data_IF_111927439370
#
_entry.id   IF_111927439370
#
_cell.length_a   1.000
_cell.length_b   1.000
_cell.length_c   1.000
_cell.angle_alpha   90.00
_cell.angle_beta   90.00
_cell.angle_gamma   90.00
#
_symmetry.space_group_name_H-M   'P 1'
#
loop_
_entity.id
_entity.type
_entity.pdbx_description
1 polymer ?
#
# COMPACT_ATOMS: atom_id res chain seq x y z
N UNK A 1 -4.01 24.49 13.49
CA UNK A 1 -4.06 22.77 13.23
C UNK A 1 -5.79 22.77 13.38
N UNK A 2 -6.21 22.56 12.43
CA UNK A 2 -7.61 22.26 12.53
C UNK A 2 -8.22 20.78 12.95
N UNK A 3 -9.46 20.50 13.66
CA UNK A 3 -9.96 19.47 14.59
C UNK A 3 -11.11 18.97 13.81
N UNK A 4 -11.17 17.95 12.53
CA UNK A 4 -12.55 17.25 12.59
C UNK A 4 -13.13 16.16 13.77
N UNK A 5 -13.78 16.29 14.55
CA UNK A 5 -14.06 15.46 15.94
C UNK A 5 -15.36 14.72 16.01
N UNK A 6 -15.73 14.41 15.18
CA UNK A 6 -17.03 13.98 14.69
C UNK A 6 -16.81 13.25 12.97
N UNK A 7 -15.85 12.87 12.49
CA UNK A 7 -15.35 12.62 11.15
C UNK A 7 -15.10 11.15 11.52
N UNK A 8 -16.59 9.78 11.36
CA UNK A 8 -15.44 8.72 11.56
C UNK A 8 -15.82 7.90 10.74
N UNK A 9 -15.79 8.32 9.26
CA UNK A 9 -16.10 7.75 7.90
C UNK A 9 -15.87 8.90 6.60
N UNK A 10 -14.78 8.49 5.93
CA UNK A 10 -14.67 9.24 4.94
C UNK A 10 -14.17 8.88 3.50
N UNK A 11 -15.00 8.99 2.50
CA UNK A 11 -15.08 8.35 1.17
C UNK A 11 -14.71 9.71 0.04
N UNK A 12 -13.66 9.93 -0.34
CA UNK A 12 -13.08 11.14 -1.41
C UNK A 12 -12.69 10.37 -2.50
N UNK A 13 -13.54 11.00 -3.55
CA UNK A 13 -13.07 10.75 -4.89
C UNK A 13 -12.66 11.92 -5.66
N UNK A 14 -11.39 12.26 -6.01
CA UNK A 14 -10.60 13.23 -6.53
C UNK A 14 -10.49 13.22 -7.79
N UNK A 15 -11.65 14.40 -8.24
CA UNK A 15 -11.80 14.50 -9.92
C UNK A 15 -11.33 15.44 -10.16
N UNK A 16 -10.32 15.71 -10.94
CA UNK A 16 -9.39 16.76 -11.43
C UNK A 16 -9.04 16.95 -13.03
N UNK A 17 -10.14 18.11 -13.26
CA UNK A 17 -9.24 18.38 -15.17
C UNK A 17 -8.34 19.33 -15.04
N UNK A 18 -8.56 20.25 -13.97
CA UNK A 18 -7.19 21.01 -13.71
C UNK A 18 -7.60 21.51 -12.49
N UNK A 19 -6.22 21.85 -11.30
CA UNK A 19 -5.83 21.86 -10.11
C UNK A 19 -6.46 23.58 -10.05
N UNK A 20 -6.38 24.09 -9.46
CA UNK A 20 -7.04 25.82 -9.77
C UNK A 20 -5.92 26.25 -8.84
N UNK A 21 -5.46 27.01 -9.67
CA UNK A 21 -3.84 28.10 -8.80
C UNK A 21 -3.78 28.36 -7.72
N UNK A 22 -4.57 28.34 -7.04
CA UNK A 22 -5.06 28.91 -5.37
C UNK A 22 -5.03 28.05 -4.31
N UNK A 23 -3.89 27.11 -4.19
CA UNK A 23 -4.11 26.03 -3.51
C UNK A 23 -2.35 26.38 -2.62
N UNK A 24 -2.47 27.93 -2.61
CA UNK A 24 -1.25 28.46 -2.37
C UNK A 24 -1.45 28.97 -0.31
N UNK A 25 -2.17 28.13 -0.08
CA UNK A 25 -2.48 28.50 1.64
C UNK A 25 -1.63 27.91 2.59
N UNK A 26 -1.02 28.34 3.75
CA UNK A 26 -0.30 27.28 4.78
C UNK A 26 -1.31 26.38 5.64
N UNK A 27 -1.39 25.53 4.59
CA UNK A 27 -1.95 24.33 5.31
C UNK A 27 -1.41 23.38 6.69
N UNK A 28 -2.78 24.41 7.41
CA UNK A 28 -2.07 23.73 8.75
C UNK A 28 -2.53 22.38 8.77
N UNK A 29 -2.22 20.73 9.60
CA UNK A 29 -2.75 19.66 9.41
C UNK A 29 -3.86 19.91 9.98
N UNK A 30 -5.16 18.69 9.51
CA UNK A 30 -5.83 18.67 9.79
C UNK A 30 -6.34 17.24 10.42
N UNK A 31 -6.61 17.21 11.75
CA UNK A 31 -6.78 16.38 12.50
C UNK A 31 -8.00 15.75 12.93
N UNK A 32 -8.22 14.30 12.24
CA UNK A 32 -9.54 13.72 12.06
C UNK A 32 -9.60 12.65 13.12
N UNK A 33 -9.80 12.84 14.77
CA UNK A 33 -9.33 12.46 15.83
C UNK A 33 -10.23 10.94 15.82
N UNK A 34 -11.41 10.97 14.66
CA UNK A 34 -12.34 9.70 15.04
C UNK A 34 -12.15 9.03 14.02
N UNK A 35 -11.69 9.57 13.01
CA UNK A 35 -11.53 8.96 11.67
C UNK A 35 -11.38 7.43 11.54
N UNK A 36 -11.96 6.83 11.29
CA UNK A 36 -12.18 4.91 11.61
C UNK A 36 -11.52 4.58 10.40
N UNK A 37 -12.43 5.34 9.12
CA UNK A 37 -11.89 4.45 7.73
C UNK A 37 -11.76 5.87 6.81
N UNK A 38 -11.43 5.57 5.81
CA UNK A 38 -10.50 6.64 5.00
C UNK A 38 -10.45 5.72 3.86
N UNK A 39 -11.39 6.09 3.09
CA UNK A 39 -11.46 5.40 1.37
C UNK A 39 -10.69 6.73 0.73
N UNK A 40 -9.92 6.54 -0.47
CA UNK A 40 -9.31 7.70 -1.53
C UNK A 40 -9.68 7.63 -3.03
N UNK A 41 -9.80 8.14 -3.63
CA UNK A 41 -9.98 7.12 -5.53
C UNK A 41 -9.50 9.24 -6.08
N UNK A 42 -8.81 8.15 -6.93
CA UNK A 42 -8.12 9.42 -7.90
C UNK A 42 -9.14 9.30 -9.44
N UNK A 43 -9.47 9.90 -9.87
CA UNK A 43 -9.62 10.22 -11.24
C UNK A 43 -9.09 11.50 -11.88
N UNK A 44 -8.38 11.04 -12.84
CA UNK A 44 -7.40 12.55 -13.47
C UNK A 44 -7.06 12.17 -14.63
N UNK A 45 -6.88 13.08 -16.03
CA UNK A 45 -6.64 13.03 -17.30
C UNK A 45 -4.92 13.61 -17.33
N UNK A 46 -4.26 13.65 -16.67
CA UNK A 46 -3.13 14.95 -16.20
C UNK A 46 -1.97 13.99 -14.99
N UNK A 47 -0.88 14.26 -15.27
CA UNK A 47 0.31 14.01 -14.53
C UNK A 47 0.30 14.49 -12.75
N UNK A 48 -0.10 15.40 -12.65
CA UNK A 48 -0.67 15.95 -11.34
C UNK A 48 -1.64 15.38 -10.47
N UNK A 49 -1.86 14.37 -9.93
CA UNK A 49 -2.78 13.70 -9.02
C UNK A 49 -2.48 14.30 -7.64
N UNK A 50 -3.95 14.62 -6.55
CA UNK A 50 -4.25 15.75 -5.71
C UNK A 50 -3.86 14.70 -4.39
N UNK A 51 -4.09 13.32 -4.52
CA UNK A 51 -3.89 12.47 -3.38
C UNK A 51 -2.44 12.80 -2.46
N UNK A 52 -1.29 13.04 -3.01
CA UNK A 52 -0.02 12.76 -2.28
C UNK A 52 -0.83 14.88 -1.65
N UNK A 53 -1.04 15.62 -2.03
CA UNK A 53 -1.51 16.71 -1.40
C UNK A 53 -2.07 16.86 0.05
N UNK A 54 -3.55 15.74 -0.85
CA UNK A 54 -4.79 15.60 0.67
C UNK A 54 -4.47 14.90 1.76
N UNK A 55 -3.63 14.05 1.25
CA UNK A 55 -3.09 12.78 2.30
C UNK A 55 -1.80 13.37 2.92
N UNK A 56 -0.90 14.35 2.81
CA UNK A 56 -0.16 14.87 3.48
C UNK A 56 -0.33 15.96 4.51
N UNK A 57 -1.45 16.43 4.40
CA UNK A 57 -2.06 17.14 5.62
C UNK A 57 -2.71 16.47 6.60
N UNK A 58 -3.41 15.61 6.94
CA UNK A 58 -4.19 14.56 7.59
C UNK A 58 -3.66 13.70 8.52
N UNK A 59 -4.08 13.88 9.91
CA UNK A 59 -3.35 12.91 11.30
C UNK A 59 -5.01 12.20 11.51
N UNK A 60 -4.57 10.99 11.17
CA UNK A 60 -5.44 10.31 11.49
C UNK A 60 -5.70 8.91 12.80
N UNK A 61 -5.07 9.28 13.79
CA UNK A 61 -4.91 8.29 14.62
C UNK A 61 -5.80 6.95 15.21
N UNK A 62 -6.92 7.33 15.09
CA UNK A 62 -8.06 6.27 14.98
C UNK A 62 -7.90 5.60 13.51
N UNK A 63 -7.34 5.19 12.78
CA UNK A 63 -7.30 5.00 11.85
C UNK A 63 -7.61 3.19 11.85
N UNK A 64 -8.48 2.65 11.35
CA UNK A 64 -8.96 1.65 11.08
C UNK A 64 -8.43 0.84 9.57
N UNK A 65 -8.97 1.24 8.98
CA UNK A 65 -9.26 1.12 7.65
C UNK A 65 -8.64 1.88 6.93
N UNK A 66 -7.96 1.74 5.36
CA UNK A 66 -6.97 3.15 4.63
C UNK A 66 -7.18 2.11 2.97
N UNK A 67 -8.19 2.50 2.15
CA UNK A 67 -8.18 1.99 0.78
C UNK A 67 -8.39 3.31 -0.21
N UNK A 68 -7.01 3.18 -0.53
CA UNK A 68 -6.52 4.15 -1.75
C UNK A 68 -6.45 2.99 -3.07
N UNK A 69 -7.41 4.18 -4.45
CA UNK A 69 -7.68 3.15 -5.89
C UNK A 69 -7.28 4.38 -6.46
N UNK A 70 -6.00 4.41 -7.28
CA UNK A 70 -5.68 5.05 -8.06
C UNK A 70 -5.93 5.31 -9.39
N UNK A 71 -6.19 5.82 -9.83
CA UNK A 71 -6.69 6.50 -11.23
C UNK A 71 -7.30 4.84 -12.58
N UNK A 72 -7.89 4.08 -11.90
CA UNK A 72 -7.88 2.77 -11.95
C UNK A 72 -8.72 2.45 -13.59
N UNK A 73 -8.89 3.25 -14.49
CA UNK A 73 -8.94 3.04 -15.90
C UNK A 73 -7.98 3.81 -17.10
N UNK A 74 -6.72 4.79 -16.55
CA UNK A 74 -5.59 4.53 -17.24
C UNK A 74 -4.51 3.55 -17.28
N UNK A 75 -3.57 3.92 -18.23
CA UNK A 75 -2.53 3.13 -18.49
C UNK A 75 -1.34 3.38 -17.45
N UNK A 76 -1.34 4.80 -16.89
CA UNK A 76 -0.12 5.14 -16.26
C UNK A 76 -0.90 4.79 -15.15
N UNK A 77 -0.04 4.28 -14.14
CA UNK A 77 -0.37 4.41 -12.58
C UNK A 77 0.56 5.48 -11.96
N UNK A 78 -0.13 6.04 -10.79
CA UNK A 78 -0.03 6.73 -9.84
C UNK A 78 1.62 6.75 -9.33
N UNK A 79 2.18 7.95 -9.21
CA UNK A 79 3.79 8.07 -9.09
C UNK A 79 3.94 7.29 -7.64
N UNK A 80 5.16 7.39 -7.48
CA UNK A 80 5.29 6.94 -5.87
C UNK A 80 5.47 7.92 -4.75
N UNK A 81 5.33 9.18 -5.05
CA UNK A 81 5.11 10.24 -4.33
C UNK A 81 3.30 10.22 -3.66
N UNK A 82 2.68 9.74 -3.83
CA UNK A 82 1.34 9.15 -3.28
C UNK A 82 0.98 8.10 -2.57
N UNK A 83 2.39 7.57 -2.72
CA UNK A 83 2.63 5.87 -1.57
C UNK A 83 3.09 7.03 -0.35
N UNK A 84 4.49 7.79 -0.65
CA UNK A 84 5.82 8.17 0.47
C UNK A 84 3.92 9.25 0.90
N UNK A 85 3.51 9.75 0.58
CA UNK A 85 2.53 10.56 1.66
C UNK A 85 1.94 9.49 2.35
N UNK A 86 1.31 8.54 1.80
CA UNK A 86 0.77 7.36 2.80
C UNK A 86 1.25 7.16 4.02
N UNK A 87 2.58 6.86 3.30
CA UNK A 87 3.75 5.94 4.49
C UNK A 87 3.83 7.60 6.00
N UNK A 88 3.92 8.73 5.02
CA UNK A 88 3.91 9.58 5.85
C UNK A 88 2.93 10.08 6.86
N UNK A 89 1.10 9.92 6.16
CA UNK A 89 0.27 10.02 7.15
C UNK A 89 -0.29 8.57 8.21
N UNK A 90 0.37 7.32 8.21
CA UNK A 90 0.47 6.75 8.93
C UNK A 90 1.43 6.93 10.01
N UNK A 91 2.89 7.01 9.83
CA UNK A 91 3.95 7.45 10.83
C UNK A 91 3.41 8.76 11.14
N UNK A 92 3.21 10.21 10.89
CA UNK A 92 2.77 11.23 11.48
C UNK A 92 1.52 11.04 12.66
N UNK A 93 0.30 10.13 12.06
CA UNK A 93 -0.85 9.83 13.20
C UNK A 93 -0.21 9.12 14.60
N UNK A 94 1.17 8.48 14.78
CA UNK A 94 1.27 7.71 15.53
C UNK A 94 1.07 6.69 14.83
N UNK A 95 1.26 5.13 15.74
CA UNK A 95 1.08 3.54 14.93
C UNK A 95 -0.51 3.78 15.27
N UNK A 96 -1.22 3.54 14.25
CA UNK A 96 -2.12 3.90 14.32
C UNK A 96 -3.38 2.39 14.53
N UNK A 97 -4.28 1.93 14.60
CA UNK A 97 -4.97 0.45 15.05
C UNK A 97 -5.34 -0.12 13.53
N UNK A 98 -4.28 0.47 12.55
CA UNK A 98 -4.79 -0.23 11.45
C UNK A 98 -5.00 -1.31 11.18
N UNK A 99 -6.07 -2.12 10.53
CA UNK A 99 -6.22 -3.68 10.66
C UNK A 99 -6.16 -4.00 8.80
N UNK A 100 -6.72 -2.68 8.51
CA UNK A 100 -6.75 -3.10 6.56
C UNK A 100 -6.20 -1.81 5.75
N UNK A 101 -5.71 -2.41 5.00
CA UNK A 101 -4.32 -1.38 3.69
C UNK A 101 -4.87 -2.00 2.71
N UNK A 102 -5.42 -1.42 1.90
CA UNK A 102 -5.23 -1.53 0.47
C UNK A 102 -5.16 -0.49 -0.41
N UNK A 103 -4.36 -0.72 -1.21
CA UNK A 103 -3.52 0.18 -2.48
C UNK A 103 -3.48 -0.44 -3.73
N UNK A 104 -4.03 0.13 -4.72
CA UNK A 104 -4.77 -0.16 -6.33
C UNK A 104 -4.09 0.81 -6.92
N UNK A 105 -3.35 0.21 -7.76
CA UNK A 105 -2.95 1.09 -9.23
C UNK A 105 -2.06 2.09 -9.19
N UNK A 106 -0.40 1.93 -8.07
CA UNK A 106 -0.18 2.91 -8.39
C UNK A 106 2.26 2.75 -8.26
N UNK A 107 2.72 3.69 -8.16
CA UNK A 107 3.87 3.33 -7.60
C UNK A 107 4.40 2.96 -6.52
N UNK A 108 4.83 1.56 -5.97
CA UNK A 108 5.70 1.76 -4.58
C UNK A 108 6.95 1.09 -4.67
N UNK A 109 7.90 2.25 -3.63
CA UNK A 109 9.45 1.53 -3.63
C UNK A 109 9.39 0.38 -2.45
N UNK A 110 9.72 -0.53 -2.72
CA UNK A 110 10.07 -1.67 -1.13
C UNK A 110 10.69 -0.81 -0.15
N UNK A 111 11.27 0.01 -0.09
CA UNK A 111 11.64 0.20 0.97
C UNK A 111 10.29 1.18 2.23
N UNK A 112 9.64 2.15 0.82
CA UNK A 112 8.16 2.83 1.63
C UNK A 112 7.34 1.68 2.69
N UNK A 113 7.24 0.53 1.39
CA UNK A 113 6.23 -0.59 1.84
C UNK A 113 6.82 -1.31 2.94
N UNK A 114 8.05 -1.56 3.17
CA UNK A 114 8.11 -2.08 4.63
C UNK A 114 8.47 -1.48 5.00
N UNK A 115 8.07 -0.29 5.20
CA UNK A 115 8.44 1.06 6.70
C UNK A 115 6.53 1.16 6.86
N UNK A 116 5.81 1.15 6.00
CA UNK A 116 4.43 0.81 6.26
C UNK A 116 4.44 -0.16 6.97
N UNK A 117 4.74 -1.65 6.69
CA UNK A 117 4.56 -3.06 7.20
C UNK A 117 4.96 -2.62 8.33
N UNK A 118 6.55 -1.85 8.95
CA UNK A 118 6.85 -2.05 10.38
C UNK A 118 6.01 -1.30 11.30
N UNK A 119 5.81 0.11 10.91
CA UNK A 119 4.76 1.12 11.30
C UNK A 119 3.19 0.85 11.90
N UNK A 120 2.44 -0.55 11.21
CA UNK A 120 1.37 -0.84 11.51
C UNK A 120 1.36 -2.28 11.69
N UNK A 121 1.88 -2.65 12.91
CA UNK A 121 1.74 -3.91 13.13
C UNK A 121 0.59 -4.88 13.17
N UNK A 122 -0.57 -3.66 13.55
CA UNK A 122 -2.19 -4.58 13.53
C UNK A 122 -2.73 -5.21 12.49
N UNK A 123 -2.00 -4.50 11.33
CA UNK A 123 -2.88 -5.35 10.24
C UNK A 123 -2.99 -6.60 10.03
N UNK A 124 -4.26 -6.71 9.51
CA UNK A 124 -4.64 -8.38 9.50
C UNK A 124 -5.44 -8.41 8.06
N UNK A 125 -5.27 -7.21 6.85
CA UNK A 125 -5.53 -7.59 5.88
C UNK A 125 -5.12 -6.31 4.71
N UNK A 126 -4.30 -6.85 4.06
CA UNK A 126 -3.31 -6.52 2.93
C UNK A 126 -4.03 -6.75 1.39
N UNK A 127 -4.29 -5.95 0.92
CA UNK A 127 -4.26 -5.98 -0.49
C UNK A 127 -3.46 -4.76 -1.16
N UNK A 128 -2.36 -5.48 -1.77
CA UNK A 128 -1.49 -4.34 -2.57
C UNK A 128 -2.14 -5.24 -4.14
N UNK A 129 -2.80 -3.94 -5.43
CA UNK A 129 -3.20 -4.75 -6.59
C UNK A 129 -2.37 -3.45 -7.29
N UNK A 130 -2.71 -4.11 -8.72
CA UNK A 130 -1.92 -3.19 -9.92
C UNK A 130 -0.72 -3.01 -9.61
N UNK A 131 0.09 -3.32 -8.65
CA UNK A 131 1.31 -2.79 -8.59
C UNK A 131 2.79 -2.51 -9.43
N UNK A 132 3.51 -1.62 -9.70
CA UNK A 132 4.67 -1.65 -10.28
C UNK A 132 5.82 -2.70 -9.93
N UNK A 133 6.52 -2.47 -10.60
CA UNK A 133 7.52 -3.59 -10.28
C UNK A 133 8.59 -3.42 -8.99
N UNK A 134 8.73 -2.46 -8.52
CA UNK A 134 9.66 -1.83 -7.00
C UNK A 134 9.27 -2.46 -6.27
N UNK A 135 7.96 -2.67 -5.88
CA UNK A 135 7.21 -3.00 -4.61
C UNK A 135 7.10 -4.29 -3.77
N UNK A 136 7.37 -5.35 -4.59
CA UNK A 136 7.54 -6.67 -4.19
C UNK A 136 8.36 -7.64 -4.74
N UNK A 137 9.59 -7.85 -3.77
CA UNK A 137 10.63 -8.34 -4.33
C UNK A 137 11.00 -10.04 -3.34
N UNK A 138 11.95 -10.56 -3.67
CA UNK A 138 12.37 -11.48 -3.25
C UNK A 138 12.62 -10.80 -1.70
N UNK A 139 13.31 -9.99 -1.55
CA UNK A 139 13.44 -9.33 0.27
C UNK A 139 12.89 -8.85 1.08
N UNK A 140 11.53 -8.32 0.39
CA UNK A 140 9.74 -7.96 0.57
C UNK A 140 9.31 -9.01 1.49
N UNK A 141 9.32 -10.57 0.67
CA UNK A 141 8.90 -11.54 1.11
C UNK A 141 9.44 -12.26 2.44
N UNK A 142 10.60 -11.72 2.30
CA UNK A 142 12.02 -12.66 3.38
C UNK A 142 11.63 -11.83 4.76
N UNK A 143 11.16 -10.41 4.73
CA UNK A 143 10.81 -9.40 5.71
C UNK A 143 9.34 -10.30 6.18
N UNK A 144 8.89 -10.66 5.00
CA UNK A 144 7.36 -11.15 5.75
C UNK A 144 7.59 -12.88 6.51
N UNK A 145 8.82 -13.44 5.91
CA UNK A 145 8.68 -14.88 6.58
C UNK A 145 9.15 -14.80 7.71
N UNK A 146 8.69 -15.78 8.69
CA UNK A 146 8.56 -16.06 10.20
C UNK A 146 10.23 -16.87 10.08
N UNK A 147 10.97 -16.19 11.35
CA UNK A 147 11.99 -17.03 11.61
C UNK A 147 12.12 -17.52 12.98
N UNK A 148 12.79 -18.54 13.14
CA UNK A 148 12.99 -18.90 14.19
C UNK A 148 14.10 -18.60 16.00
N UNK A 149 14.89 -17.64 15.41
CA UNK A 149 15.81 -17.22 15.89
C UNK A 149 15.55 -15.65 16.66
N UNK A 150 14.51 -15.52 16.79
CA UNK A 150 13.39 -14.62 18.24
C UNK A 150 13.61 -13.28 17.39
N UNK A 151 13.51 -13.29 15.84
CA UNK A 151 13.33 -11.70 15.28
C UNK A 151 11.24 -11.36 15.27
N UNK A 152 10.93 -10.36 15.45
CA UNK A 152 9.92 -10.01 15.71
C UNK A 152 9.42 -10.37 14.07
N UNK A 153 8.26 -10.54 14.10
CA UNK A 153 7.33 -11.04 13.21
C UNK A 153 6.55 -9.83 12.61
N UNK A 154 7.09 -9.22 11.31
CA UNK A 154 5.89 -7.94 10.82
C UNK A 154 5.23 -8.88 10.33
N UNK A 155 4.19 -7.30 10.61
CA UNK A 155 2.38 -8.00 10.75
C UNK A 155 1.66 -9.06 11.19
N UNK A 156 2.26 -9.35 12.76
CA UNK A 156 1.91 -10.72 13.12
C UNK A 156 0.45 -11.47 13.06
N UNK A 157 -0.82 -9.79 12.95
CA UNK A 157 -1.83 -10.29 12.99
C UNK A 157 -2.24 -10.62 11.40
N UNK A 158 -1.57 -10.78 10.62
CA UNK A 158 -1.81 -10.45 8.96
C UNK A 158 -2.76 -12.12 8.77
N UNK A 159 -3.65 -11.87 8.20
CA UNK A 159 -4.28 -12.87 8.10
C UNK A 159 -4.86 -13.33 6.45
N UNK A 160 -5.19 -12.03 5.39
CA UNK A 160 -5.41 -11.76 4.44
C UNK A 160 -4.15 -11.11 4.01
N UNK A 161 -3.72 -11.61 2.45
CA UNK A 161 -2.79 -11.22 1.89
C UNK A 161 -2.95 -11.08 -0.11
N UNK A 162 -3.47 -10.20 -0.33
CA UNK A 162 -3.72 -9.95 -1.77
C UNK A 162 -2.75 -9.28 -2.27
N UNK A 163 -1.96 -9.72 -3.38
CA UNK A 163 -0.56 -9.19 -4.03
C UNK A 163 -1.18 -9.43 -5.74
N UNK A 164 -1.14 -8.46 -6.51
CA UNK A 164 -0.77 -8.45 -8.01
C UNK A 164 0.03 -7.22 -8.77
N UNK A 165 0.34 -7.03 -9.49
CA UNK A 165 1.32 -6.22 -10.43
C UNK A 165 2.19 -7.40 -10.81
N UNK A 166 3.16 -6.03 -11.88
CA UNK A 166 4.62 -6.46 -12.31
C UNK A 166 5.29 -7.04 -11.09
N UNK A 167 5.56 -7.97 -10.63
CA UNK A 167 7.00 -8.74 -9.53
C UNK A 167 8.02 -9.33 -10.30
N UNK A 168 9.18 -9.31 -9.40
CA UNK A 168 10.65 -9.81 -9.69
C UNK A 168 10.64 -10.53 -8.27
N UNK A 169 9.94 -11.45 -7.96
CA UNK A 169 10.52 -12.58 -6.85
C UNK A 169 10.88 -14.15 -7.18
N UNK A 170 11.23 -15.04 -6.91
CA UNK A 170 11.08 -16.33 -7.02
C UNK A 170 9.92 -17.22 -6.52
N UNK A 171 9.33 -17.56 -7.15
CA UNK A 171 8.19 -18.54 -6.44
C UNK A 171 8.39 -19.11 -5.34
N UNK A 172 8.94 -20.07 -5.12
CA UNK A 172 10.00 -20.09 -4.31
C UNK A 172 9.61 -19.41 -2.84
N UNK A 173 10.42 -18.11 -3.25
CA UNK A 173 10.61 -17.47 -1.72
C UNK A 173 9.21 -17.26 -1.32
N UNK A 174 8.41 -16.82 -2.04
CA UNK A 174 6.58 -16.62 -1.45
C UNK A 174 6.32 -18.06 -0.88
N UNK A 175 6.24 -18.91 -1.67
CA UNK A 175 5.40 -20.62 -1.08
C UNK A 175 6.29 -20.36 0.34
N UNK A 176 8.39 -20.65 0.82
CA UNK A 176 8.16 -20.54 1.93
C UNK A 176 7.81 -19.40 2.59
N UNK A 177 7.23 -18.26 2.40
CA UNK A 177 6.65 -17.17 3.21
C UNK A 177 5.68 -17.81 3.61
N UNK A 178 4.75 -17.99 2.94
CA UNK A 178 3.07 -18.20 3.49
C UNK A 178 3.24 -19.93 4.15
N UNK A 179 4.44 -21.09 3.95
CA UNK A 179 4.47 -21.87 4.71
C UNK A 179 5.37 -21.58 5.95
N UNK A 180 6.00 -21.20 6.19
CA UNK A 180 6.64 -20.28 7.45
C UNK A 180 5.52 -19.81 8.41
N UNK A 181 4.49 -18.93 8.24
CA UNK A 181 3.51 -18.78 8.82
C UNK A 181 2.40 -19.13 8.75
N UNK A 182 2.05 -20.67 8.26
CA UNK A 182 1.27 -21.51 8.27
C UNK A 182 2.10 -22.06 9.76
N UNK A 183 3.07 -23.43 9.22
CA UNK A 183 4.24 -23.81 10.58
C UNK A 183 4.23 -23.60 11.57
N UNK A 184 4.97 -22.37 11.73
CA UNK A 184 5.67 -21.75 12.51
C UNK A 184 4.99 -20.35 13.49
N UNK A 185 3.14 -20.26 13.27
CA UNK A 185 2.46 -19.47 13.86
C UNK A 185 2.36 -19.68 15.09
N UNK A 186 2.28 -20.65 15.51
CA UNK A 186 2.61 -21.23 17.31
C UNK A 186 3.60 -21.08 17.86
N UNK A 187 4.96 -21.64 17.05
CA UNK A 187 6.54 -21.34 17.88
C UNK A 187 6.70 -20.02 17.90
N UNK A 188 5.45 -18.46 17.41
CA UNK A 188 6.66 -17.49 17.73
C UNK A 188 5.49 -17.06 18.82
N UNK A 189 6.67 -16.42 19.59
CA UNK A 189 6.54 -15.15 20.95
C UNK A 189 6.35 -13.89 20.78
N UNK A 190 5.62 -13.45 20.91
CA UNK A 190 4.00 -13.40 21.09
C UNK A 190 3.54 -14.30 19.73
N UNK A 191 2.29 -15.06 20.15
CA UNK A 191 2.03 -16.01 18.77
C UNK A 191 1.32 -15.23 17.63
N UNK A 192 1.85 -15.53 16.43
CA UNK A 192 1.23 -15.10 15.11
C UNK A 192 0.20 -15.54 14.61
N UNK A 193 -0.77 -14.85 13.63
CA UNK A 193 -2.57 -15.45 13.22
C UNK A 193 -1.76 -15.87 11.94
N UNK A 194 -2.02 -17.18 11.55
CA UNK A 194 -2.17 -17.82 10.39
C UNK A 194 -2.54 -17.06 9.17
N UNK A 195 -1.75 -17.10 7.91
CA UNK A 195 -2.60 -16.91 6.51
C UNK A 195 -3.38 -17.54 6.60
N UNK A 196 -5.14 -17.11 6.62
CA UNK A 196 -6.49 -17.56 5.81
C UNK A 196 -6.47 -17.75 4.50
N UNK A 197 -6.06 -16.31 3.66
CA UNK A 197 -6.27 -15.99 2.49
C UNK A 197 -4.89 -15.77 1.91
N UNK A 198 -4.64 -16.29 0.65
CA UNK A 198 -3.46 -15.87 0.15
C UNK A 198 -3.64 -15.60 -1.39
N UNK A 199 -4.23 -14.91 -2.15
CA UNK A 199 -3.92 -14.64 -3.58
C UNK A 199 -2.49 -14.03 -4.03
N UNK A 200 -2.53 -14.61 -5.04
CA UNK A 200 -1.19 -13.61 -5.86
C UNK A 200 -1.43 -13.68 -7.23
N UNK A 201 -1.54 -12.66 -7.87
CA UNK A 201 -1.57 -12.65 -9.48
C UNK A 201 -0.61 -11.56 -10.04
N UNK A 202 0.09 -12.73 -10.56
CA UNK A 202 1.48 -11.60 -11.20
C UNK A 202 1.49 -11.72 -12.95
N UNK A 203 1.49 -10.24 -13.24
CA UNK A 203 1.26 -9.94 -14.53
C UNK A 203 2.54 -9.76 -15.30
N UNK A 204 2.36 -10.83 -16.44
CA UNK A 204 3.76 -11.34 -17.52
C UNK A 204 4.08 -9.91 -18.03
N UNK A 205 4.86 -9.22 -17.87
CA UNK A 205 5.31 -8.60 -19.29
C UNK A 205 5.12 -9.09 -20.40
N UNK A 206 4.25 -8.81 -21.54
CA UNK A 206 4.68 -9.46 -22.61
C UNK A 206 5.85 -8.27 -23.04
N UNK A 207 7.12 -8.91 -23.16
CA UNK A 207 7.86 -8.42 -23.78
C UNK A 207 7.67 -7.68 -25.34
N UNK A 208 7.61 -6.50 -25.80
CA UNK A 208 7.49 -6.24 -27.18
C UNK A 208 8.28 -6.77 -27.71
N UNK A 209 8.01 -7.50 -28.48
CA UNK A 209 8.56 -8.02 -29.67
C UNK A 209 8.71 -7.13 -30.94
N UNK A 210 8.78 -6.12 -30.80
CA UNK A 210 9.40 -5.32 -32.06
C UNK A 210 10.48 -5.76 -32.32
N UNK A 211 11.01 -6.84 -32.96
CA UNK A 211 11.69 -7.10 -33.69
C UNK A 211 11.66 -6.62 -35.03
N UNK A 212 12.64 -5.73 -35.54
CA UNK A 212 12.64 -5.10 -36.43
C UNK A 212 12.85 -6.39 -37.63
N UNK A 213 11.62 -6.22 -38.33
CA UNK A 213 11.87 -6.93 -39.52
C UNK A 213 12.84 -6.42 -40.51
N UNK A 214 14.09 -7.39 -40.14
CA UNK A 214 14.69 -7.09 -41.52
C UNK A 214 14.80 -7.92 -42.29
N UNK A 215 13.96 -7.80 -43.33
CA UNK A 215 14.10 -7.61 -44.83
C UNK A 215 12.73 -6.95 -45.76
N UNK A 216 13.38 -6.23 -47.06
CA UNK A 216 12.78 -5.45 -47.63
C UNK A 216 12.72 -4.04 -48.12
N UNK A 217 13.18 -3.44 -49.03
CA UNK A 217 14.20 -3.63 -50.29
C UNK A 217 15.16 -3.15 -50.50
#
# INVERSE_FOLDING_TARGET
MQKLTQLEECHLRLEIETPPDDWTGEALPVVCSVLRVLVLSSWGFYEDLPLKDLVYELVTPALTQLQVVCCPNFRQRESEETFIAIRALLERSGPPPITTFHFDHGWVLQEDLLQVLKTCPTLEDICLTDLDDGAISDETLLQLTLKVDGTTPLVPRLHTLHISGVMWFKVQVFVDMVESRWTLAHAQSPPVRRLGEVNLCRFLGTESSDEPDEDEV
#
